data_IF_894107271701
#
_entry.id   IF_894107271701
#
_cell.length_a   1.000
_cell.length_b   1.000
_cell.length_c   1.000
_cell.angle_alpha   90.00
_cell.angle_beta   90.00
_cell.angle_gamma   90.00
#
_symmetry.space_group_name_H-M   'P 1'
#
loop_
_entity.id
_entity.type
_entity.pdbx_description
1 polymer ?
#
# COMPACT_ATOMS: atom_id res chain seq x y z
N UNK A 1 -0.42 -3.02 7.30
CA UNK A 1 0.07 -2.59 5.62
C UNK A 1 0.65 -1.23 5.57
N UNK A 2 0.79 -0.14 6.26
CA UNK A 2 0.75 0.95 6.46
C UNK A 2 2.60 1.01 6.74
N UNK A 3 3.30 0.20 7.22
CA UNK A 3 4.92 0.00 7.62
C UNK A 3 5.61 -0.37 7.01
N UNK A 4 5.02 -1.26 5.45
CA UNK A 4 6.13 -1.60 4.78
C UNK A 4 6.08 -0.30 3.77
N UNK A 5 5.18 0.50 3.51
CA UNK A 5 5.16 1.51 2.36
C UNK A 5 6.42 2.73 2.78
N UNK A 6 6.64 2.75 4.00
CA UNK A 6 7.08 3.71 5.05
C UNK A 6 9.12 3.32 4.74
N UNK A 7 9.31 2.10 4.43
CA UNK A 7 10.68 1.56 4.28
C UNK A 7 11.43 2.08 3.07
N UNK A 8 10.14 1.98 1.94
CA UNK A 8 10.87 2.13 0.94
C UNK A 8 10.84 3.67 0.44
N UNK A 9 11.87 4.48 0.42
CA UNK A 9 12.71 5.47 0.41
C UNK A 9 13.51 5.71 -0.66
N UNK A 10 13.81 4.71 -1.19
CA UNK A 10 14.51 4.51 -2.80
C UNK A 10 14.43 3.00 -3.26
N UNK A 11 14.83 3.06 -4.30
CA UNK A 11 14.72 1.91 -5.16
C UNK A 11 16.02 1.44 -4.41
N UNK A 12 16.09 -0.36 -4.59
CA UNK A 12 16.38 -1.14 -4.10
C UNK A 12 16.96 -2.51 -5.32
N UNK A 13 18.06 -3.05 -5.20
CA UNK A 13 17.80 -3.92 -6.19
C UNK A 13 17.37 -5.83 -5.04
N UNK A 14 16.08 -6.25 -5.46
CA UNK A 14 15.98 -7.39 -5.37
C UNK A 14 16.28 -8.77 -5.53
N UNK A 15 16.48 -9.60 -5.28
CA UNK A 15 16.83 -10.87 -6.31
C UNK A 15 15.66 -11.62 -6.83
N UNK A 16 14.59 -11.20 -6.01
CA UNK A 16 13.09 -12.01 -6.10
C UNK A 16 11.96 -10.64 -6.98
N UNK A 17 12.69 -9.93 -7.96
CA UNK A 17 11.66 -8.85 -8.42
C UNK A 17 12.01 -8.83 -9.47
N UNK A 18 11.24 -8.70 -10.30
CA UNK A 18 11.58 -7.87 -11.92
C UNK A 18 9.83 -6.89 -12.29
N UNK A 19 10.53 -5.30 -11.77
CA UNK A 19 9.90 -4.57 -12.18
C UNK A 19 10.56 -3.60 -13.58
N UNK A 20 9.21 -3.09 -14.67
CA UNK A 20 9.88 -2.80 -15.37
C UNK A 20 10.77 -3.82 -16.45
N UNK A 21 10.64 -4.96 -16.47
CA UNK A 21 11.37 -5.85 -17.70
C UNK A 21 12.86 -5.70 -16.86
N UNK A 22 13.33 -5.40 -16.00
CA UNK A 22 14.53 -5.88 -15.68
C UNK A 22 14.55 -6.87 -14.54
N UNK A 23 15.08 -7.86 -14.49
CA UNK A 23 15.14 -8.78 -13.15
C UNK A 23 16.24 -8.15 -12.16
N UNK A 24 15.68 -8.33 -10.61
CA UNK A 24 16.64 -7.77 -9.17
C UNK A 24 16.04 -6.28 -8.99
N UNK A 25 14.98 -5.97 -9.74
CA UNK A 25 14.84 -4.26 -9.72
C UNK A 25 13.62 -4.35 -8.77
N UNK A 26 13.21 -3.70 -8.09
CA UNK A 26 12.31 -2.91 -7.06
C UNK A 26 12.08 -1.48 -7.33
N UNK A 27 11.00 -0.90 -7.72
CA UNK A 27 11.36 0.64 -8.46
C UNK A 27 9.77 1.30 -7.46
N UNK A 28 9.48 0.50 -6.24
CA UNK A 28 8.78 1.46 -5.40
C UNK A 28 9.39 2.63 -4.66
N UNK A 29 10.58 2.76 -4.51
CA UNK A 29 11.14 3.75 -3.69
C UNK A 29 10.61 5.22 -3.85
N UNK A 30 10.65 6.12 -3.35
CA UNK A 30 10.51 7.64 -4.06
C UNK A 30 11.73 7.69 -5.01
N UNK A 31 12.61 7.62 -4.44
CA UNK A 31 13.80 7.99 -5.24
C UNK A 31 14.82 7.18 -5.82
N UNK A 32 15.41 7.31 -6.93
CA UNK A 32 16.02 5.87 -7.71
C UNK A 32 17.33 5.36 -7.04
N UNK A 33 17.76 4.34 -7.23
CA UNK A 33 18.49 3.64 -6.38
C UNK A 33 20.24 4.15 -6.13
N UNK A 34 20.23 5.02 -7.01
CA UNK A 34 21.45 5.70 -6.83
C UNK A 34 21.45 7.33 -6.82
N UNK A 35 20.48 7.34 -5.90
CA UNK A 35 19.70 8.45 -5.05
C UNK A 35 19.82 10.13 -5.85
N UNK A 36 19.89 9.97 -7.38
CA UNK A 36 19.92 11.18 -7.95
C UNK A 36 18.65 11.73 -8.42
N UNK A 37 17.89 10.83 -8.63
CA UNK A 37 16.22 11.44 -9.26
C UNK A 37 15.32 11.05 -8.03
N UNK A 38 14.83 12.35 -7.83
CA UNK A 38 13.67 12.18 -7.05
C UNK A 38 12.55 12.29 -7.61
N UNK A 39 11.52 11.10 -7.48
CA UNK A 39 10.21 10.79 -8.73
C UNK A 39 9.24 11.43 -8.23
N UNK A 40 8.10 11.82 -8.62
CA UNK A 40 7.00 12.61 -8.63
C UNK A 40 6.24 12.34 -7.60
N UNK A 41 6.48 10.94 -6.47
CA UNK A 41 5.83 10.51 -5.55
C UNK A 41 6.39 11.14 -4.57
N UNK A 42 8.02 10.99 -4.75
CA UNK A 42 8.41 12.36 -3.53
C UNK A 42 7.90 13.33 -3.67
N UNK A 43 7.98 14.79 -4.64
CA UNK A 43 7.25 15.87 -4.60
C UNK A 43 5.68 15.38 -3.88
N UNK A 44 5.02 14.75 -4.26
CA UNK A 44 3.74 14.13 -3.28
C UNK A 44 3.67 14.08 -1.59
N UNK A 45 4.61 13.45 -1.76
CA UNK A 45 4.94 13.30 -0.07
C UNK A 45 5.43 14.68 0.49
N UNK A 46 6.01 15.20 0.03
CA UNK A 46 6.57 16.67 -0.02
C UNK A 46 5.59 17.78 0.09
N UNK A 47 4.84 17.82 -0.81
CA UNK A 47 3.24 18.08 -0.54
C UNK A 47 2.60 18.50 0.62
N UNK A 48 2.11 17.08 1.07
CA UNK A 48 2.12 17.11 1.86
C UNK A 48 2.30 16.66 3.22
N UNK A 49 3.96 16.96 3.53
CA UNK A 49 4.66 16.96 5.08
C UNK A 49 5.43 18.33 5.14
N UNK A 50 5.58 19.17 3.73
CA UNK A 50 6.49 19.90 4.37
C UNK A 50 6.00 21.40 4.43
N UNK A 51 6.02 22.05 5.32
CA UNK A 51 5.41 23.47 5.71
C UNK A 51 5.83 24.59 5.02
N UNK A 52 6.71 24.85 3.99
CA UNK A 52 7.03 25.89 3.26
C UNK A 52 6.44 25.65 2.08
N UNK A 53 6.64 26.51 1.31
CA UNK A 53 5.83 27.12 -0.08
C UNK A 53 6.13 25.82 -1.23
N UNK A 54 5.55 24.95 -1.86
CA UNK A 54 6.11 24.21 -2.88
C UNK A 54 5.45 24.30 -3.97
N UNK A 55 5.49 24.12 -5.22
CA UNK A 55 4.93 23.46 -6.23
C UNK A 55 5.74 22.50 -7.45
N UNK A 56 5.40 21.65 -7.67
CA UNK A 56 5.83 20.66 -8.62
C UNK A 56 5.53 20.32 -9.85
N UNK A 57 5.55 20.37 -11.38
CA UNK A 57 5.09 19.77 -12.36
C UNK A 57 5.22 18.16 -12.74
N UNK A 58 4.46 17.32 -12.61
CA UNK A 58 4.81 15.81 -12.71
C UNK A 58 5.20 15.47 -14.24
N UNK A 59 5.87 14.27 -14.31
CA UNK A 59 5.98 13.50 -15.23
C UNK A 59 7.01 15.00 -16.67
N UNK A 60 7.88 15.14 -15.57
CA UNK A 60 9.04 16.40 -16.76
C UNK A 60 9.93 15.69 -17.57
N UNK A 61 10.16 14.01 -17.41
CA UNK A 61 10.95 13.31 -17.99
C UNK A 61 10.16 12.95 -19.15
N UNK A 62 9.05 13.03 -19.36
CA UNK A 62 8.06 12.53 -20.23
C UNK A 62 7.82 14.61 -20.97
N UNK A 63 9.09 14.80 -21.52
CA UNK A 63 9.33 16.05 -22.37
C UNK A 63 8.60 15.96 -23.69
N UNK A 64 8.99 14.41 -24.33
CA UNK A 64 8.14 14.35 -25.86
C UNK A 64 7.61 13.55 -25.84
N UNK A 65 6.35 14.49 -26.55
CA UNK A 65 5.20 13.79 -26.74
C UNK A 65 4.27 13.87 -27.95
N UNK A 66 3.70 12.33 -28.66
CA UNK A 66 3.00 12.32 -30.19
C UNK A 66 1.83 13.17 -29.72
N UNK A 67 1.35 13.04 -28.54
CA UNK A 67 -0.32 13.37 -28.57
C UNK A 67 -0.51 14.92 -28.95
N UNK A 68 -1.54 15.11 -29.27
CA UNK A 68 -2.03 17.09 -29.04
C UNK A 68 -2.32 17.51 -27.59
N UNK A 69 -3.69 16.66 -27.03
CA UNK A 69 -4.34 16.43 -26.31
C UNK A 69 -3.43 15.97 -24.49
N UNK A 70 -3.10 16.45 -24.02
CA UNK A 70 -2.00 16.33 -22.42
C UNK A 70 -2.85 16.56 -21.40
N UNK A 71 -2.38 15.98 -20.34
CA UNK A 71 -2.96 16.53 -19.19
C UNK A 71 -1.47 16.85 -17.82
N UNK A 72 -1.70 18.28 -17.46
CA UNK A 72 -0.33 18.62 -16.55
C UNK A 72 -0.85 18.36 -15.19
N UNK A 73 -0.06 17.69 -14.72
CA UNK A 73 -0.33 17.54 -13.39
C UNK A 73 0.36 18.34 -12.18
N UNK A 74 -0.04 18.53 -11.36
CA UNK A 74 0.80 19.35 -10.39
C UNK A 74 0.56 19.04 -9.11
N UNK A 75 1.84 18.40 -7.87
CA UNK A 75 1.88 18.63 -6.52
C UNK A 75 2.04 20.37 -6.01
N UNK A 76 1.24 20.59 -5.28
CA UNK A 76 1.57 21.59 -4.77
C UNK A 76 0.84 21.91 -3.28
N UNK A 77 1.52 22.17 -1.76
CA UNK A 77 0.67 22.48 -0.59
C UNK A 77 0.18 23.50 -0.99
N UNK A 78 0.12 24.24 -1.61
CA UNK A 78 -0.96 25.85 -1.94
C UNK A 78 -1.81 25.31 -2.65
N UNK A 79 -3.13 26.06 -2.14
CA UNK A 79 -4.74 26.20 -2.14
C UNK A 79 -5.10 26.40 -3.96
N UNK A 80 -4.36 27.46 -4.88
CA UNK A 80 -4.69 27.46 -6.08
C UNK A 80 -3.49 27.35 -7.01
N UNK A 81 -3.28 26.79 -8.32
CA UNK A 81 -2.43 27.06 -9.20
C UNK A 81 -2.78 27.36 -10.74
N UNK A 82 -1.99 28.65 -10.43
CA UNK A 82 -2.05 29.38 -12.35
C UNK A 82 -0.97 28.28 -12.99
N UNK A 83 -1.69 28.17 -14.16
CA UNK A 83 -1.03 27.63 -15.33
C UNK A 83 -1.01 28.42 -16.67
N UNK A 84 0.66 28.60 -17.52
CA UNK A 84 0.64 29.23 -18.57
C UNK A 84 1.83 28.01 -19.54
N UNK A 85 0.92 28.57 -20.62
CA UNK A 85 1.92 27.86 -21.49
C UNK A 85 2.18 28.68 -22.85
N UNK A 86 3.25 28.26 -23.20
CA UNK A 86 3.67 29.90 -23.87
C UNK A 86 3.76 31.21 -23.63
N UNK A 87 4.17 30.94 -22.06
CA UNK A 87 3.58 32.73 -21.79
C UNK A 87 2.30 32.99 -21.54
N UNK A 88 1.20 32.63 -22.21
CA UNK A 88 0.13 33.09 -21.89
C UNK A 88 -0.74 32.12 -20.94
N UNK A 89 -1.62 32.82 -20.19
CA UNK A 89 -2.23 32.12 -18.33
C UNK A 89 -3.64 31.60 -19.43
N UNK A 90 -3.43 30.35 -18.93
CA UNK A 90 -4.45 29.31 -19.70
C UNK A 90 -5.50 29.27 -18.45
N UNK A 91 -5.33 28.41 -17.43
CA UNK A 91 -6.44 28.25 -16.15
C UNK A 91 -5.94 29.03 -14.75
N UNK A 92 -6.85 28.95 -13.82
CA UNK A 92 -6.41 29.05 -12.99
C UNK A 92 -7.23 27.44 -12.02
N UNK A 93 -6.84 26.68 -11.58
CA UNK A 93 -7.09 25.90 -10.79
C UNK A 93 -7.10 25.90 -9.06
N UNK A 94 -8.05 25.50 -8.67
CA UNK A 94 -8.07 24.52 -6.93
C UNK A 94 -7.11 23.15 -6.75
N UNK A 95 -6.78 23.51 -5.91
CA UNK A 95 -6.21 21.60 -5.27
C UNK A 95 -6.84 21.48 -4.39
N UNK A 96 -6.75 20.03 -4.95
CA UNK A 96 -7.83 18.80 -4.17
C UNK A 96 -6.38 17.82 -4.19
N UNK A 97 -6.53 18.05 -2.45
CA UNK A 97 -5.53 16.73 -1.86
C UNK A 97 -4.22 16.84 -2.58
N UNK A 98 -3.64 18.22 -2.60
CA UNK A 98 -2.44 17.97 -3.04
C UNK A 98 -1.86 18.63 -4.76
N UNK A 99 -3.16 17.89 -5.12
CA UNK A 99 -2.87 17.87 -6.62
C UNK A 99 -4.11 18.20 -7.43
N UNK A 100 -3.68 19.55 -8.61
CA UNK A 100 -3.96 19.89 -9.43
C UNK A 100 -4.21 19.62 -11.11
N UNK A 101 -4.81 19.35 -11.92
CA UNK A 101 -4.90 18.90 -13.26
C UNK A 101 -5.11 20.07 -14.04
N UNK A 102 -4.67 19.87 -15.34
CA UNK A 102 -4.75 21.04 -16.43
C UNK A 102 -4.83 20.16 -17.54
N UNK A 103 -6.23 19.92 -18.30
CA UNK A 103 -5.95 19.28 -19.50
C UNK A 103 -5.37 20.42 -20.64
N UNK A 104 -4.41 20.28 -21.37
CA UNK A 104 -4.25 21.20 -22.55
C UNK A 104 -3.87 20.96 -23.95
N UNK A 105 -4.13 21.38 -24.74
CA UNK A 105 -3.62 21.57 -26.23
C UNK A 105 -1.65 21.84 -26.44
N UNK A 106 -1.37 20.65 -27.05
CA UNK A 106 -0.22 21.65 -27.53
C UNK A 106 0.14 21.67 -28.93
N UNK A 107 0.85 22.87 -28.97
CA UNK A 107 1.35 23.71 -30.34
C UNK A 107 2.54 22.40 -30.75
N UNK A 108 2.50 22.11 -32.09
CA UNK A 108 3.54 21.50 -32.56
C UNK A 108 5.18 21.89 -32.41
N UNK A 109 5.72 21.74 -31.54
CA UNK A 109 6.93 21.56 -31.61
C UNK A 109 7.44 22.09 -29.99
N UNK A 110 8.30 22.89 -29.58
CA UNK A 110 8.19 23.31 -28.46
C UNK A 110 6.92 23.79 -27.61
N UNK A 111 6.73 23.54 -26.28
CA UNK A 111 5.78 24.26 -25.67
C UNK A 111 6.71 24.57 -24.32
N UNK A 112 6.39 25.61 -23.82
CA UNK A 112 6.71 26.27 -22.53
C UNK A 112 5.52 26.33 -21.55
N UNK A 113 5.82 25.33 -20.72
CA UNK A 113 4.89 24.93 -19.47
C UNK A 113 5.27 25.90 -18.13
N UNK A 114 4.73 26.83 -17.58
CA UNK A 114 4.69 27.50 -16.31
C UNK A 114 3.66 27.33 -15.48
N UNK A 115 4.10 26.82 -13.81
CA UNK A 115 3.08 26.81 -12.84
C UNK A 115 3.27 27.39 -11.49
N UNK A 116 2.44 28.37 -11.37
CA UNK A 116 2.53 29.26 -10.63
C UNK A 116 1.70 29.06 -9.00
N UNK A 117 1.69 29.20 -8.05
CA UNK A 117 1.18 28.46 -6.83
C UNK A 117 1.45 29.74 -5.67
N UNK A 118 1.20 30.79 -5.55
CA UNK A 118 1.66 31.81 -4.52
C UNK A 118 2.76 32.50 -5.04
N UNK A 119 4.19 32.20 -4.23
CA UNK A 119 5.15 32.85 -4.63
C UNK A 119 6.25 32.26 -5.26
N UNK A 120 5.70 30.51 -5.53
CA UNK A 120 6.33 29.41 -5.69
C UNK A 120 6.18 28.85 -6.99
N UNK A 121 6.98 28.72 -7.68
CA UNK A 121 6.94 27.99 -9.66
C UNK A 121 8.00 27.13 -9.72
N UNK A 122 7.24 26.57 -10.99
CA UNK A 122 7.98 25.53 -11.60
C UNK A 122 7.63 25.00 -12.93
N UNK A 123 8.49 24.92 -13.73
CA UNK A 123 8.60 24.83 -15.43
C UNK A 123 9.19 24.02 -16.19
N UNK A 124 8.67 23.44 -17.16
CA UNK A 124 9.27 22.13 -17.77
C UNK A 124 8.60 22.83 -19.62
N UNK A 125 9.63 22.61 -20.52
CA UNK A 125 9.34 22.02 -22.07
C UNK A 125 9.07 21.23 -22.59
N UNK A 126 7.85 21.16 -23.14
CA UNK A 126 7.27 20.02 -23.68
C UNK A 126 7.38 19.73 -24.95
N UNK A 127 7.92 19.07 -25.95
CA UNK A 127 8.27 19.31 -27.41
C UNK A 127 7.30 18.13 -27.68
N UNK A 128 6.23 18.45 -28.42
CA UNK A 128 5.53 17.80 -29.68
C UNK A 128 5.73 17.28 -30.73
N UNK A 129 6.09 15.59 -30.82
CA UNK A 129 6.55 15.19 -31.79
C UNK A 129 5.89 14.13 -32.27
N UNK A 130 5.99 13.86 -33.54
CA UNK A 130 5.41 12.95 -34.44
C UNK A 130 6.02 11.32 -34.02
N UNK A 131 6.71 11.21 -33.42
CA UNK A 131 6.40 9.83 -32.27
C UNK A 131 7.93 9.72 -31.39
N UNK A 132 6.90 9.65 -29.97
CA UNK A 132 7.90 9.04 -28.97
C UNK A 132 8.94 8.52 -29.26
N UNK A 133 9.95 8.56 -28.48
CA UNK A 133 11.35 7.75 -28.38
C UNK A 133 10.77 6.37 -27.87
N UNK A 134 11.74 5.40 -28.23
CA UNK A 134 11.42 4.06 -28.09
C UNK A 134 11.53 3.76 -26.67
N UNK A 135 13.07 4.46 -26.09
CA UNK A 135 13.51 4.87 -24.66
C UNK A 135 12.07 4.96 -23.72
N UNK A 136 11.05 5.38 -24.12
CA UNK A 136 9.65 5.47 -23.08
C UNK A 136 8.80 4.49 -22.93
N UNK A 137 9.01 3.41 -23.94
CA UNK A 137 8.59 2.15 -23.92
C UNK A 137 9.29 0.82 -23.29
N UNK A 138 8.58 0.60 -21.98
CA UNK A 138 9.39 -0.45 -21.25
C UNK A 138 9.46 -1.55 -22.03
N UNK A 139 10.34 -2.05 -22.24
CA UNK A 139 10.86 -3.98 -22.81
C UNK A 139 9.70 -4.45 -22.38
N UNK A 140 9.07 -5.12 -23.12
CA UNK A 140 7.80 -6.16 -22.62
C UNK A 140 8.38 -6.77 -21.99
N UNK A 141 8.16 -7.36 -21.04
CA UNK A 141 8.70 -7.78 -19.90
C UNK A 141 8.55 -9.50 -20.98
N UNK A 142 9.86 -9.90 -20.81
CA UNK A 142 9.45 -11.23 -21.95
C UNK A 142 8.98 -12.03 -20.86
N UNK A 143 8.12 -13.11 -21.76
CA UNK A 143 7.29 -14.26 -21.07
C UNK A 143 7.49 -14.16 -19.41
N UNK A 144 7.28 -13.43 -18.56
CA UNK A 144 6.80 -13.82 -17.12
C UNK A 144 7.31 -15.02 -17.09
N UNK A 145 8.83 -15.31 -16.87
CA UNK A 145 8.77 -15.99 -15.75
C UNK A 145 8.39 -15.58 -14.37
N UNK A 146 7.47 -16.50 -13.71
CA UNK A 146 6.79 -16.03 -12.95
C UNK A 146 7.57 -15.38 -11.41
N UNK A 147 8.13 -14.23 -11.92
CA UNK A 147 8.98 -13.18 -11.50
C UNK A 147 7.59 -12.89 -10.09
N UNK A 148 7.98 -13.57 -8.73
CA UNK A 148 7.71 -13.52 -7.65
C UNK A 148 6.02 -13.13 -7.95
N UNK A 149 6.03 -14.78 -7.73
CA UNK A 149 4.25 -14.94 -7.34
C UNK A 149 3.68 -14.05 -6.10
N UNK A 150 2.90 -13.03 -6.50
CA UNK A 150 2.52 -12.33 -5.05
C UNK A 150 2.48 -13.34 -4.14
N UNK A 151 2.97 -13.48 -3.02
CA UNK A 151 3.08 -14.13 -2.09
C UNK A 151 1.20 -15.14 -1.53
N UNK A 152 0.72 -13.94 -1.49
CA UNK A 152 -0.42 -14.07 -1.61
C UNK A 152 -1.40 -15.02 -2.75
N UNK A 153 -0.76 -15.02 -4.16
CA UNK A 153 -1.08 -15.85 -4.76
C UNK A 153 -0.59 -17.81 -5.09
N UNK A 154 0.89 -17.80 -4.66
CA UNK A 154 1.48 -18.94 -4.07
C UNK A 154 0.55 -19.23 -3.03
N UNK A 155 -0.23 -18.72 -1.71
CA UNK A 155 -0.87 -18.84 -0.50
C UNK A 155 -2.10 -19.07 -1.61
N UNK A 156 -2.61 -20.06 -2.51
CA UNK A 156 -3.73 -20.01 -3.14
C UNK A 156 -4.61 -20.35 -2.40
N UNK A 157 -5.60 -20.10 -3.10
CA UNK A 157 -6.88 -19.75 -1.94
C UNK A 157 -6.76 -21.29 -1.02
N UNK A 158 -6.59 -20.86 0.47
CA UNK A 158 -6.09 -21.09 1.27
C UNK A 158 -7.08 -22.54 1.01
N UNK A 159 -6.53 -24.13 0.84
CA UNK A 159 -6.77 -24.87 0.85
C UNK A 159 -7.51 -25.32 2.65
N UNK A 160 -8.20 -24.65 2.73
CA UNK A 160 -8.71 -24.82 4.18
C UNK A 160 -9.21 -26.23 4.31
N UNK A 161 -9.53 -26.87 3.13
CA UNK A 161 -9.50 -28.48 3.36
C UNK A 161 -8.40 -29.58 3.62
N UNK A 162 -6.93 -28.88 3.18
CA UNK A 162 -5.92 -29.41 3.90
C UNK A 162 -5.88 -29.08 5.60
N UNK A 163 -6.57 -30.40 6.38
CA UNK A 163 -6.37 -30.43 7.85
C UNK A 163 -5.11 -30.13 8.34
N UNK A 164 -5.14 -28.06 9.03
CA UNK A 164 -4.01 -28.30 9.77
C UNK A 164 -3.29 -29.02 10.15
N UNK A 165 -2.57 -29.77 10.33
CA UNK A 165 -1.57 -30.74 10.78
C UNK A 165 -1.12 -29.98 12.11
N UNK A 166 -1.71 -29.79 13.28
CA UNK A 166 -1.67 -29.48 14.65
C UNK A 166 -0.78 -30.71 15.26
N UNK A 167 0.69 -29.72 16.02
CA UNK A 167 1.15 -30.95 16.58
C UNK A 167 0.46 -31.77 17.91
N UNK A 168 0.48 -33.22 18.18
CA UNK A 168 0.41 -33.35 18.96
C UNK A 168 0.35 -33.62 20.47
N UNK A 169 2.11 -32.85 20.42
CA UNK A 169 2.41 -32.45 21.78
C UNK A 169 2.17 -31.12 22.48
N UNK A 170 1.43 -30.66 21.88
CA UNK A 170 0.64 -29.30 22.25
C UNK A 170 -0.67 -28.87 22.31
N UNK A 171 -1.06 -27.97 23.24
CA UNK A 171 -2.70 -27.74 22.70
C UNK A 171 -2.87 -26.83 21.53
N UNK A 172 -3.70 -27.02 21.15
CA UNK A 172 -4.05 -25.84 19.95
C UNK A 172 -5.93 -25.83 19.78
N UNK A 173 -5.62 -24.85 18.98
CA UNK A 173 -7.44 -24.37 18.77
C UNK A 173 -8.43 -25.14 18.51
N UNK A 174 -8.49 -26.42 18.27
CA UNK A 174 -8.60 -27.55 17.61
C UNK A 174 -9.12 -28.43 19.47
N UNK A 175 -8.20 -28.47 20.01
CA UNK A 175 -8.18 -28.95 21.16
C UNK A 175 -9.51 -29.10 21.78
N UNK A 176 -10.58 -29.99 22.70
CA UNK A 176 -11.76 -29.55 23.64
C UNK A 176 -10.86 -29.19 24.90
N UNK A 177 -12.46 -28.37 25.69
CA UNK A 177 -11.48 -28.10 27.05
C UNK A 177 -11.74 -29.81 27.86
N UNK A 178 -12.20 -30.70 27.20
CA UNK A 178 -11.93 -31.92 28.52
C UNK A 178 -10.33 -32.41 27.86
N UNK A 179 -9.53 -32.46 27.05
CA UNK A 179 -8.06 -32.59 26.45
C UNK A 179 -6.97 -31.87 27.40
N UNK A 180 -7.73 -30.25 27.08
CA UNK A 180 -6.95 -29.28 27.89
C UNK A 180 -7.11 -28.88 29.48
N UNK A 181 -7.71 -29.58 30.04
CA UNK A 181 -8.79 -30.22 31.56
C UNK A 181 -7.49 -30.86 31.90
N UNK A 182 -6.74 -32.14 30.99
CA UNK A 182 -5.96 -32.54 31.88
C UNK A 182 -4.45 -32.22 31.90
N UNK A 183 -4.24 -30.74 32.01
CA UNK A 183 -3.10 -29.86 32.36
C UNK A 183 -3.85 -28.82 33.23
N UNK A 184 -3.50 -28.72 34.41
CA UNK A 184 -4.00 -27.90 35.40
C UNK A 184 -3.76 -26.54 35.01
N UNK A 185 -1.77 -25.87 34.56
CA UNK A 185 -1.80 -25.32 34.08
C UNK A 185 -2.83 -24.19 32.75
N UNK A 186 -2.98 -24.85 31.91
CA UNK A 186 -3.34 -24.84 30.88
C UNK A 186 -5.04 -24.81 31.20
N UNK A 187 -5.42 -25.30 31.97
CA UNK A 187 -6.82 -25.15 32.54
C UNK A 187 -6.90 -23.80 33.18
N UNK A 188 -6.13 -23.46 34.03
CA UNK A 188 -6.43 -22.13 34.50
C UNK A 188 -6.16 -20.93 33.53
N UNK A 189 -5.35 -21.18 32.67
CA UNK A 189 -5.34 -20.03 31.55
C UNK A 189 -6.69 -19.72 31.10
N UNK A 190 -7.17 -20.84 30.58
CA UNK A 190 -8.28 -20.84 29.58
C UNK A 190 -9.70 -20.23 30.79
N UNK A 191 -9.62 -20.63 32.04
CA UNK A 191 -10.44 -20.13 33.39
C UNK A 191 -10.17 -18.73 33.35
N UNK A 192 -9.14 -18.09 33.24
CA UNK A 192 -8.56 -16.92 33.55
C UNK A 192 -8.80 -15.66 32.04
N UNK A 193 -8.65 -16.51 31.26
CA UNK A 193 -9.34 -16.03 30.18
C UNK A 193 -10.73 -16.12 29.73
N UNK A 194 -11.64 -16.98 30.35
CA UNK A 194 -13.23 -16.84 30.33
C UNK A 194 -13.42 -16.11 31.42
N UNK A 195 -12.81 -15.78 32.66
CA UNK A 195 -13.58 -14.73 33.80
C UNK A 195 -13.24 -13.61 32.87
N UNK A 196 -12.14 -13.27 32.19
CA UNK A 196 -11.91 -12.02 31.38
C UNK A 196 -12.89 -11.67 30.34
N UNK A 197 -13.24 -12.39 29.82
CA UNK A 197 -14.16 -11.94 28.74
C UNK A 197 -15.92 -11.81 29.19
N UNK A 198 -16.48 -13.25 29.87
CA UNK A 198 -17.12 -13.35 30.55
C UNK A 198 -17.77 -12.45 31.70
N UNK A 199 -16.68 -12.81 32.35
CA UNK A 199 -17.27 -12.43 34.33
C UNK A 199 -17.29 -13.93 34.91
N UNK A 200 -17.64 -14.85 33.99
CA UNK A 200 -17.83 -16.02 34.48
C UNK A 200 -16.97 -17.19 34.47
N UNK A 201 -16.50 -18.26 35.97
CA UNK A 201 -15.50 -18.86 35.89
C UNK A 201 -16.02 -20.34 35.70
N UNK A 202 -15.17 -20.74 34.98
CA UNK A 202 -15.30 -22.25 34.53
C UNK A 202 -14.84 -23.15 35.59
N UNK A 203 -15.57 -23.87 36.35
CA UNK A 203 -14.91 -25.01 37.21
C UNK A 203 -15.52 -26.38 36.47
N UNK A 204 -14.74 -27.69 37.12
CA UNK A 204 -15.02 -28.99 36.75
C UNK A 204 -16.06 -29.66 37.86
N UNK A 205 -17.24 -29.82 37.06
CA UNK A 205 -18.30 -30.65 38.00
C UNK A 205 -19.45 -29.49 37.89
N UNK A 206 -19.28 -28.16 37.38
CA UNK A 206 -20.31 -27.64 37.57
C UNK A 206 -21.68 -27.73 36.07
N UNK A 207 -22.79 -27.49 35.89
CA UNK A 207 -23.50 -27.71 34.71
C UNK A 207 -23.02 -27.04 33.76
N UNK A 208 -22.26 -26.08 33.78
CA UNK A 208 -21.55 -25.20 32.77
C UNK A 208 -20.30 -26.27 31.77
N UNK A 209 -19.75 -26.69 33.06
CA UNK A 209 -18.55 -27.76 32.23
C UNK A 209 -19.55 -28.32 31.67
N UNK A 210 -20.09 -29.35 32.39
CA UNK A 210 -20.52 -30.39 31.33
C UNK A 210 -21.29 -30.12 29.91
N UNK A 211 -21.92 -29.09 29.81
CA UNK A 211 -21.94 -28.42 28.70
C UNK A 211 -21.34 -28.17 27.04
N UNK A 212 -19.67 -27.57 27.91
CA UNK A 212 -19.01 -26.76 27.27
C UNK A 212 -17.65 -27.82 27.04
N UNK A 213 -17.71 -29.13 27.97
CA UNK A 213 -16.18 -30.00 27.76
C UNK A 213 -15.79 -30.03 26.44
N UNK A 214 -16.67 -30.79 25.73
CA UNK A 214 -16.57 -31.36 24.33
C UNK A 214 -16.63 -30.35 23.34
N UNK A 215 -16.66 -28.99 23.84
CA UNK A 215 -16.45 -28.02 22.49
C UNK A 215 -15.15 -27.43 22.18
N UNK A 216 -14.65 -27.08 21.13
CA UNK A 216 -13.41 -26.88 20.80
C UNK A 216 -13.15 -25.33 21.10
N UNK A 217 -11.60 -25.53 21.71
CA UNK A 217 -11.65 -23.83 21.62
C UNK A 217 -11.44 -22.64 20.76
N UNK A 218 -11.83 -23.32 19.22
CA UNK A 218 -12.31 -22.74 17.97
C UNK A 218 -13.20 -21.90 17.89
N UNK A 219 -14.38 -23.19 18.97
CA UNK A 219 -15.57 -22.57 18.80
C UNK A 219 -16.37 -21.84 20.05
N UNK A 220 -15.20 -21.96 20.89
CA UNK A 220 -15.40 -20.88 21.85
C UNK A 220 -15.28 -19.50 21.52
N UNK A 221 -14.03 -19.46 20.83
CA UNK A 221 -13.43 -18.14 20.27
C UNK A 221 -14.86 -17.78 19.14
N UNK A 222 -15.40 -18.38 18.43
CA UNK A 222 -16.61 -18.19 17.77
C UNK A 222 -17.60 -16.91 18.67
N UNK A 223 -17.67 -18.12 19.48
CA UNK A 223 -18.93 -17.65 20.83
C UNK A 223 -18.53 -16.37 21.29
N UNK A 224 -17.36 -16.37 22.11
CA UNK A 224 -17.03 -15.34 22.79
C UNK A 224 -16.25 -13.96 22.24
N UNK A 225 -15.92 -13.93 20.87
CA UNK A 225 -15.77 -12.97 19.66
C UNK A 225 -16.75 -11.65 19.74
N UNK A 226 -17.96 -12.60 20.34
CA UNK A 226 -19.64 -11.35 20.34
C UNK A 226 -19.27 -10.95 21.44
N UNK A 227 -18.56 -11.14 22.49
CA UNK A 227 -18.84 -10.44 23.59
C UNK A 227 -17.41 -10.41 24.27
N UNK A 228 -16.13 -10.11 23.60
CA UNK A 228 -15.17 -9.54 24.32
C UNK A 228 -14.73 -8.01 23.46
N UNK A 229 -14.58 -7.34 24.51
CA UNK A 229 -14.01 -6.03 24.07
C UNK A 229 -13.40 -5.68 22.69
N UNK A 230 -13.44 -4.45 22.22
CA UNK A 230 -12.73 -4.35 20.75
C UNK A 230 -11.61 -4.21 20.93
N UNK A 231 -10.77 -5.18 20.58
CA UNK A 231 -9.08 -5.18 20.38
C UNK A 231 -8.74 -6.58 21.38
N UNK A 232 -9.73 -6.76 22.03
CA UNK A 232 -8.78 -8.55 22.81
C UNK A 232 -8.68 -9.56 22.17
N UNK A 233 -8.73 -10.07 20.90
CA UNK A 233 -8.54 -10.94 20.13
C UNK A 233 -7.56 -10.00 19.46
N UNK A 234 -6.93 -9.46 19.08
CA UNK A 234 -5.72 -9.04 17.87
C UNK A 234 -4.41 -9.25 18.87
#
# INVERSE_FOLDING_TARGET
GSEMCIRDRFDFGCAARSEGGVTGRNNKGLVTMDRKIKKDSFYLYKAYWNPEPMVHICDKRYSLRSGENTQIRVYTNQERVTLFVNGEEMAVNEVKRHVASFPISLSGGKNAILVKAGDVWDAVTIDRVEKEPESYVFPEAGEREEGVANWFREVGPLNLSEEMKYPEDRYHIRCTLEEISENDEAMELVTKAMKLITGMTLAKGEGMWDMMKKMKLESMKEMLGTMAPEGFLE
#
